data_IF_393006237622
#
_entry.id   IF_393006237622
#
_cell.length_a   1.000
_cell.length_b   1.000
_cell.length_c   1.000
_cell.angle_alpha   90.00
_cell.angle_beta   90.00
_cell.angle_gamma   90.00
#
_symmetry.space_group_name_H-M   'P 1'
#
loop_
_entity.id
_entity.type
_entity.pdbx_description
1 polymer ?
#
# COMPACT_ATOMS: atom_id res chain seq x y z
N UNK A 1 -32.32 4.50 11.85
CA UNK A 1 -31.67 4.72 10.42
C UNK A 1 -30.15 4.34 10.63
N UNK A 2 -29.52 3.63 10.58
CA UNK A 2 -27.87 3.51 10.96
C UNK A 2 -27.35 4.24 10.26
N UNK A 3 -26.62 5.45 10.71
CA UNK A 3 -25.59 5.94 9.86
C UNK A 3 -24.50 5.44 9.94
N UNK A 4 -24.12 5.14 8.77
CA UNK A 4 -22.55 4.64 8.42
C UNK A 4 -21.27 5.84 8.50
N UNK A 5 -20.69 4.66 9.42
CA UNK A 5 -19.45 5.64 9.85
C UNK A 5 -18.71 5.00 8.82
N UNK A 6 -18.16 6.26 8.01
CA UNK A 6 -17.07 5.79 6.68
C UNK A 6 -16.19 6.40 7.58
N UNK A 7 -14.72 5.66 7.47
CA UNK A 7 -13.15 6.21 8.51
C UNK A 7 -12.72 5.99 7.29
N UNK A 8 -12.17 7.26 6.63
CA UNK A 8 -11.64 7.64 5.50
C UNK A 8 -9.93 8.00 6.82
N UNK A 9 -9.26 6.41 6.14
CA UNK A 9 -7.92 6.27 6.35
C UNK A 9 -6.96 7.03 5.10
N UNK A 10 -7.22 8.47 4.59
CA UNK A 10 -6.91 9.10 3.31
C UNK A 10 -5.46 9.55 3.65
N UNK A 11 -4.44 8.74 3.08
CA UNK A 11 -2.77 9.25 3.35
C UNK A 11 -3.02 11.03 2.68
N UNK A 12 -3.20 12.01 3.35
CA UNK A 12 -3.04 13.24 2.48
C UNK A 12 -1.57 14.10 2.85
N UNK A 13 -1.18 14.23 2.02
CA UNK A 13 0.27 14.87 2.41
C UNK A 13 -0.37 16.15 0.68
N UNK A 14 0.15 16.76 0.95
CA UNK A 14 -0.34 18.22 0.42
C UNK A 14 1.12 18.58 -0.52
N UNK A 15 0.61 18.26 -1.48
CA UNK A 15 1.97 19.37 -2.38
C UNK A 15 2.02 20.85 -2.15
N UNK A 16 3.28 21.30 -1.41
CA UNK A 16 4.05 22.41 -1.85
C UNK A 16 5.59 22.02 -0.68
N UNK A 17 6.58 22.79 -1.30
CA UNK A 17 7.94 23.26 -1.13
C UNK A 17 8.82 22.34 -0.68
N UNK A 18 9.47 22.27 -2.14
CA UNK A 18 10.68 21.94 -1.95
C UNK A 18 11.98 22.27 -0.53
N UNK A 19 11.94 21.34 0.56
CA UNK A 19 12.95 22.14 1.86
C UNK A 19 13.32 20.31 1.99
N UNK A 20 14.58 19.80 1.69
CA UNK A 20 15.10 18.80 1.76
C UNK A 20 16.03 18.53 3.35
N UNK A 21 14.97 18.71 3.92
CA UNK A 21 15.15 17.85 5.48
C UNK A 21 15.16 16.65 5.00
N UNK A 22 16.81 16.33 5.58
CA UNK A 22 16.91 14.89 5.76
C UNK A 22 15.97 14.29 6.29
N UNK A 23 14.62 13.50 6.14
CA UNK A 23 13.95 12.55 6.60
C UNK A 23 15.12 11.44 6.74
N UNK A 24 15.02 11.26 8.28
CA UNK A 24 15.53 9.71 8.56
C UNK A 24 14.41 8.77 8.02
N UNK A 25 14.50 8.00 6.92
CA UNK A 25 13.65 6.91 6.45
C UNK A 25 13.20 7.71 4.77
N UNK A 26 12.56 6.05 4.64
CA UNK A 26 12.81 6.44 2.74
C UNK A 26 11.48 7.47 2.79
N UNK A 27 11.08 7.52 1.47
CA UNK A 27 10.21 8.83 1.15
C UNK A 27 9.01 7.99 -0.44
N UNK A 28 7.90 8.62 0.24
CA UNK A 28 6.85 8.43 -1.25
C UNK A 28 7.27 9.37 -2.09
N UNK A 29 6.92 9.09 -3.32
CA UNK A 29 7.32 9.99 -4.53
C UNK A 29 6.14 9.50 -5.25
N UNK A 30 5.14 10.86 -5.80
CA UNK A 30 4.21 11.00 -7.02
C UNK A 30 4.72 10.77 -8.51
N UNK A 31 4.42 10.17 -8.90
CA UNK A 31 5.35 10.04 -10.32
C UNK A 31 4.02 10.12 -11.36
N UNK A 32 3.44 11.26 -11.73
CA UNK A 32 2.32 11.37 -12.88
C UNK A 32 0.76 10.63 -12.14
N UNK A 33 0.34 9.61 -12.52
CA UNK A 33 -0.52 8.89 -11.61
C UNK A 33 -0.57 8.16 -11.19
N UNK A 34 1.27 7.38 -10.32
CA UNK A 34 1.71 6.43 -9.82
C UNK A 34 2.55 6.87 -8.29
N UNK A 35 2.83 6.04 -7.63
CA UNK A 35 3.31 6.33 -6.65
C UNK A 35 4.82 5.48 -6.46
N UNK A 36 5.60 5.78 -6.17
CA UNK A 36 6.93 5.24 -5.97
C UNK A 36 7.58 5.34 -4.37
N UNK A 37 8.34 4.53 -4.03
CA UNK A 37 9.22 4.65 -2.84
C UNK A 37 10.60 4.70 -3.00
N UNK A 38 11.15 5.60 -2.59
CA UNK A 38 13.05 5.61 -2.07
C UNK A 38 13.20 5.34 -1.05
N UNK A 39 14.12 4.56 -0.61
CA UNK A 39 15.12 4.32 0.43
C UNK A 39 15.74 5.18 0.80
N UNK A 40 16.03 5.85 1.90
CA UNK A 40 17.13 6.87 2.41
C UNK A 40 18.51 7.32 1.46
N UNK A 41 18.86 6.34 0.86
CA UNK A 41 20.02 6.28 -0.05
C UNK A 41 19.91 6.53 -1.59
N UNK A 42 18.06 6.91 -1.23
CA UNK A 42 17.95 7.62 -3.28
C UNK A 42 17.56 6.16 -3.76
N UNK A 43 17.31 4.82 -3.48
CA UNK A 43 17.64 3.65 -3.79
C UNK A 43 15.87 3.06 -4.32
N UNK A 44 15.35 3.24 -5.40
CA UNK A 44 14.27 2.79 -5.42
C UNK A 44 13.62 1.51 -5.48
N UNK A 45 12.39 1.34 -3.82
CA UNK A 45 12.28 -0.05 -3.54
C UNK A 45 11.31 -0.48 -4.40
N UNK A 46 11.53 -1.79 -4.22
CA UNK A 46 10.34 -2.92 -5.15
C UNK A 46 10.23 -3.90 -4.08
N UNK A 47 9.18 -4.84 -4.68
CA UNK A 47 8.50 -5.68 -3.80
C UNK A 47 7.67 -5.10 -2.15
N UNK A 48 7.63 -5.62 -1.16
CA UNK A 48 6.84 -5.37 -0.15
C UNK A 48 8.06 -4.17 0.26
N UNK A 49 6.73 -3.67 0.66
CA UNK A 49 7.38 -2.51 2.20
C UNK A 49 6.27 -2.32 3.18
N UNK A 50 6.81 -2.52 4.11
CA UNK A 50 6.49 -2.07 5.12
C UNK A 50 6.51 -0.29 5.86
N UNK A 51 5.32 0.20 5.83
CA UNK A 51 5.90 1.70 5.76
C UNK A 51 4.33 2.22 7.18
N UNK A 52 5.02 2.90 8.43
CA UNK A 52 3.96 3.18 9.40
C UNK A 52 3.02 2.23 10.07
N UNK A 53 3.32 0.95 9.58
CA UNK A 53 2.43 -0.14 10.08
C UNK A 53 1.69 -0.80 9.15
N UNK A 54 1.36 -0.03 7.91
CA UNK A 54 0.95 -0.72 6.73
C UNK A 54 1.39 -1.48 5.67
N UNK A 55 1.35 -2.12 5.01
CA UNK A 55 2.04 -3.19 4.15
C UNK A 55 1.18 -2.84 2.74
N UNK A 56 2.75 -2.44 1.83
CA UNK A 56 2.50 -1.49 0.45
C UNK A 56 2.98 -2.80 -0.61
N UNK A 57 2.81 -3.08 -2.10
CA UNK A 57 3.65 -3.59 -2.48
C UNK A 57 3.91 -2.92 -3.76
N UNK A 58 5.28 -2.54 -4.20
CA UNK A 58 5.67 -2.29 -5.09
C UNK A 58 5.85 -2.87 -6.72
N UNK A 59 5.81 -2.76 -7.71
CA UNK A 59 5.74 -3.55 -8.69
C UNK A 59 7.08 -3.50 -9.01
N UNK A 60 7.94 -4.42 -10.08
CA UNK A 60 8.91 -4.32 -10.44
C UNK A 60 9.62 -2.94 -11.44
N UNK A 61 8.58 -2.27 -11.38
CA UNK A 61 8.56 -0.85 -12.09
C UNK A 61 9.02 0.37 -11.18
N UNK A 62 8.57 -0.04 -10.11
CA UNK A 62 8.42 0.58 -8.89
C UNK A 62 7.18 1.24 -8.70
N UNK A 63 6.44 1.12 -9.51
CA UNK A 63 5.20 1.73 -8.98
C UNK A 63 3.90 0.92 -8.33
N UNK A 64 3.80 1.31 -6.93
CA UNK A 64 2.76 1.13 -6.14
C UNK A 64 1.61 0.51 -6.32
N UNK A 65 1.22 -1.01 -6.71
CA UNK A 65 0.27 -1.64 -6.76
C UNK A 65 -1.50 -1.56 -6.19
N UNK A 66 -2.27 -1.61 -6.54
CA UNK A 66 -3.56 -1.95 -6.41
C UNK A 66 -4.36 -2.81 -6.65
N UNK A 67 -5.39 -3.24 -6.26
CA UNK A 67 -6.40 -4.24 -6.16
C UNK A 67 -5.77 -5.88 -5.96
N UNK A 68 -5.88 -6.55 -6.66
CA UNK A 68 -5.54 -7.98 -6.22
C UNK A 68 -3.98 -8.34 -6.87
N UNK A 69 -3.26 -8.61 -5.93
CA UNK A 69 -1.92 -9.17 -6.68
C UNK A 69 -1.52 -10.51 -6.45
N UNK A 70 -0.94 -11.28 -6.95
CA UNK A 70 0.03 -12.52 -7.10
C UNK A 70 1.62 -12.78 -6.22
N UNK A 71 1.62 -13.54 -5.43
CA UNK A 71 3.04 -13.29 -5.07
C UNK A 71 3.09 -14.26 -4.23
N UNK A 72 4.64 -14.97 -5.00
CA UNK A 72 4.76 -16.39 -4.44
C UNK A 72 3.89 -17.46 -4.17
N UNK A 73 2.50 -17.51 -5.16
CA UNK A 73 2.05 -18.37 -5.31
C UNK A 73 0.65 -18.41 -4.14
N UNK A 74 0.49 -16.84 -3.68
CA UNK A 74 -0.50 -16.43 -2.51
C UNK A 74 -1.06 -15.47 -3.21
N UNK A 75 -2.35 -14.85 -2.97
CA UNK A 75 -2.80 -13.53 -3.79
C UNK A 75 -3.06 -12.52 -1.90
N UNK A 76 -3.01 -11.35 -2.46
CA UNK A 76 -3.35 -10.13 -1.39
C UNK A 76 -4.05 -9.38 -2.20
N UNK A 77 -4.69 -8.60 -1.55
CA UNK A 77 -5.70 -6.96 -2.13
C UNK A 77 -4.67 -6.28 -1.26
N UNK A 78 -4.61 -5.27 -2.12
CA UNK A 78 -4.48 -3.70 -2.02
C UNK A 78 -5.21 -2.57 -2.25
N UNK A 79 -5.59 -1.69 -1.16
CA UNK A 79 -6.41 -1.00 -1.62
C UNK A 79 -6.43 -0.06 -2.40
N UNK A 80 -7.32 1.02 -2.76
CA UNK A 80 -6.48 2.12 -3.42
C UNK A 80 -5.69 3.34 -3.25
N UNK A 81 -5.09 3.08 -1.46
CA UNK A 81 -4.46 3.91 -1.50
C UNK A 81 -2.81 3.23 -0.85
N UNK A 82 -3.33 1.73 -1.73
CA UNK A 82 -1.94 1.04 -1.62
C UNK A 82 -1.76 -0.12 -0.64
N UNK A 83 -2.75 0.63 0.70
CA UNK A 83 -2.38 -0.10 1.50
C UNK A 83 -2.82 -2.01 1.87
N UNK A 84 -2.25 -3.05 2.53
CA UNK A 84 -2.56 -4.25 2.61
C UNK A 84 -4.00 -4.52 3.25
N UNK A 85 -4.51 -5.15 2.33
CA UNK A 85 -6.15 -5.54 3.11
C UNK A 85 -5.50 -7.17 4.19
N UNK A 86 -5.98 -7.16 5.56
CA UNK A 86 -5.79 -8.20 6.32
C UNK A 86 -7.07 -8.66 7.28
N UNK A 87 -7.11 -9.79 7.61
CA UNK A 87 -7.96 -10.31 8.31
C UNK A 87 -9.37 -9.36 7.89
N UNK A 88 -9.54 -9.62 7.00
CA UNK A 88 -11.07 -9.01 6.44
C UNK A 88 -11.53 -10.13 5.10
N UNK A 89 -12.20 -9.53 4.70
CA UNK A 89 -13.29 -9.83 3.57
C UNK A 89 -12.93 -8.58 2.40
N UNK A 90 -12.79 -9.14 1.05
CA UNK A 90 -12.60 -8.48 -0.17
C UNK A 90 -13.92 -8.98 -0.88
N UNK A 91 -15.37 -8.27 -0.86
CA UNK A 91 -16.17 -9.35 -1.55
C UNK A 91 -16.37 -11.11 -0.70
N UNK A 92 -16.03 -11.80 -1.80
CA UNK A 92 -16.19 -13.07 -1.16
C UNK A 92 -15.15 -13.53 -0.97
N UNK A 93 -13.99 -12.89 -0.64
CA UNK A 93 -12.61 -13.85 -0.94
C UNK A 93 -12.06 -12.82 0.23
N UNK A 94 -11.87 -13.89 1.55
CA UNK A 94 -10.90 -13.37 2.95
C UNK A 94 -9.75 -13.92 2.97
N UNK A 95 -9.08 -12.88 3.28
CA UNK A 95 -7.62 -12.64 3.63
C UNK A 95 -7.53 -12.92 5.16
N UNK A 96 -6.54 -13.43 5.30
CA UNK A 96 -6.11 -13.87 6.83
C UNK A 96 -5.11 -12.57 7.40
N UNK A 97 -4.91 -12.80 8.69
CA UNK A 97 -4.12 -11.81 9.40
C UNK A 97 -2.80 -11.53 8.78
N UNK A 98 -2.24 -12.12 7.61
CA UNK A 98 -0.92 -12.25 7.04
C UNK A 98 -1.55 -11.53 4.95
N UNK A 99 -2.59 -11.15 5.02
CA UNK A 99 -3.14 -10.88 3.98
C UNK A 99 -3.52 -11.60 3.20
N UNK A 100 -2.67 -13.35 2.83
CA UNK A 100 -3.05 -14.48 2.00
C UNK A 100 -4.38 -14.41 2.25
N UNK A 101 -4.56 -14.60 0.57
CA UNK A 101 -6.34 -14.99 0.09
C UNK A 101 -6.31 -16.19 0.64
N UNK A 102 -7.20 -16.76 1.77
CA UNK A 102 -7.78 -18.21 2.16
C UNK A 102 -8.59 -18.97 0.96
N UNK A 103 -8.38 -19.56 0.57
CA UNK A 103 -9.63 -20.14 -0.46
C UNK A 103 -10.31 -20.62 0.34
N UNK A 104 -11.45 -19.62 0.60
CA UNK A 104 -13.08 -19.97 0.92
C UNK A 104 -13.59 -20.91 0.02
N UNK A 105 -15.07 -22.25 0.94
CA UNK A 105 -15.38 -23.24 -0.26
C UNK A 105 -16.32 -22.41 -0.71
#
# INVERSE_FOLDING_TARGET
MKKKRILAAGISVLLSIMSVTPVLGGEWAAEGSNWKYYSDNGNMVTGWLEDNGEWYFLQASGNMATGWIKDEGSWYFLYDNGAMAHDTWIDNYYVNSTGKWVKTR
#
